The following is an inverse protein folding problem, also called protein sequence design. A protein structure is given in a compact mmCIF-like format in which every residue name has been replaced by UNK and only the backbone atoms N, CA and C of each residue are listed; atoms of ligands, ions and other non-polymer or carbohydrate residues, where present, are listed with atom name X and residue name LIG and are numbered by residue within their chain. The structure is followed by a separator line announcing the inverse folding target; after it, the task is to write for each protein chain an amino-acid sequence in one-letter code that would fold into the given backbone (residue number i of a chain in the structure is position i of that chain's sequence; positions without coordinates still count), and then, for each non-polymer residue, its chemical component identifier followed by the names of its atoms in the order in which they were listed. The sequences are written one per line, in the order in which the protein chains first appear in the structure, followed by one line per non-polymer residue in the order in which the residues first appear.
data_IF_841658466524
#
_entry.id   IF_841658466524
#
_cell.length_a   1.000
_cell.length_b   1.000
_cell.length_c   1.000
_cell.angle_alpha   90.00
_cell.angle_beta   90.00
_cell.angle_gamma   90.00
#
_symmetry.space_group_name_H-M   'P 1'
#
loop_
_entity.id
_entity.type
_entity.pdbx_description
1 polymer ?
#
# COMPACT_ATOMS: atom_id res chain seq x y z
N UNK A 1 -18.86 -35.94 16.04
CA UNK A 1 -20.11 -35.05 15.29
C UNK A 1 -19.35 -34.40 14.30
N UNK A 2 -19.95 -34.91 12.89
CA UNK A 2 -19.33 -34.55 11.78
C UNK A 2 -19.78 -33.12 11.12
N UNK A 3 -18.87 -32.49 11.07
CA UNK A 3 -19.20 -31.00 10.60
C UNK A 3 -18.46 -31.58 8.68
N UNK A 4 -18.94 -32.39 8.09
CA UNK A 4 -19.00 -32.03 6.97
C UNK A 4 -20.03 -30.92 6.29
N UNK A 5 -19.42 -29.85 6.58
CA UNK A 5 -20.19 -28.24 5.60
C UNK A 5 -20.10 -28.53 4.31
N UNK A 6 -21.20 -28.50 3.03
CA UNK A 6 -21.13 -28.57 2.13
C UNK A 6 -20.04 -27.48 1.42
N UNK A 7 -19.32 -27.73 0.72
CA UNK A 7 -18.36 -26.69 0.24
C UNK A 7 -18.79 -25.36 0.06
N UNK A 8 -18.53 -24.32 0.69
CA UNK A 8 -18.52 -23.43 0.37
C UNK A 8 -17.58 -23.14 -0.37
N UNK A 9 -18.50 -22.98 -1.93
CA UNK A 9 -18.07 -22.63 -2.82
C UNK A 9 -17.42 -21.22 -2.93
N UNK A 10 -16.56 -20.28 -3.43
CA UNK A 10 -16.06 -18.99 -3.36
C UNK A 10 -16.90 -18.04 -4.39
N UNK A 11 -17.05 -17.35 -3.50
CA UNK A 11 -17.56 -16.29 -4.78
C UNK A 11 -16.78 -15.93 -6.04
N UNK A 12 -18.04 -15.47 -7.31
CA UNK A 12 -17.18 -15.20 -8.58
C UNK A 12 -16.56 -14.14 -8.23
N UNK A 13 -15.00 -14.24 -9.25
CA UNK A 13 -14.20 -13.32 -9.08
C UNK A 13 -14.75 -12.12 -9.47
N UNK A 14 -15.70 -11.28 -10.53
CA UNK A 14 -16.22 -10.26 -10.77
C UNK A 14 -16.94 -10.03 -9.74
N UNK A 15 -17.84 -10.93 -9.07
CA UNK A 15 -18.62 -10.52 -8.18
C UNK A 15 -17.76 -9.96 -6.69
N UNK A 16 -16.88 -10.52 -6.52
CA UNK A 16 -15.99 -10.22 -5.64
C UNK A 16 -15.25 -8.75 -5.75
N UNK A 17 -14.93 -8.52 -6.72
CA UNK A 17 -14.78 -7.08 -6.97
C UNK A 17 -15.55 -5.85 -6.97
N UNK A 18 -16.72 -6.44 -7.87
CA UNK A 18 -17.93 -5.42 -7.92
C UNK A 18 -18.26 -5.11 -6.27
N UNK A 19 -18.18 -5.77 -5.39
CA UNK A 19 -18.69 -5.76 -3.79
C UNK A 19 -17.38 -4.86 -3.90
N UNK A 20 -15.63 -5.42 -3.57
CA UNK A 20 -15.06 -4.24 -3.03
C UNK A 20 -14.89 -3.43 -3.45
N UNK A 21 -15.28 -2.99 -4.48
CA UNK A 21 -15.18 -1.21 -5.44
C UNK A 21 -16.18 -0.71 -4.26
N UNK A 22 -17.50 -1.02 -3.24
CA UNK A 22 -17.86 -0.01 -3.15
C UNK A 22 -17.19 -0.07 -0.92
N UNK A 23 -16.35 -1.08 -1.03
CA UNK A 23 -15.09 -0.34 -0.07
C UNK A 23 -14.88 -0.13 -0.38
N UNK A 24 -14.70 1.52 0.03
CA UNK A 24 -13.95 2.98 0.14
C UNK A 24 -12.49 2.57 1.37
N UNK A 25 -11.93 3.55 0.06
CA UNK A 25 -10.39 3.40 0.94
C UNK A 25 -9.28 4.69 0.98
N UNK A 26 -8.33 4.94 1.87
CA UNK A 26 -7.66 5.83 1.26
C UNK A 26 -6.29 5.29 0.36
N UNK A 27 -5.86 6.21 -0.71
CA UNK A 27 -4.79 5.72 -1.54
C UNK A 27 -3.76 6.27 -1.45
N UNK A 28 -2.57 4.84 -1.17
CA UNK A 28 -1.41 4.82 -0.28
C UNK A 28 -0.53 4.37 -1.19
N UNK A 29 0.49 4.89 -1.16
CA UNK A 29 1.92 4.38 -2.26
C UNK A 29 2.76 3.64 -0.98
N UNK A 30 2.92 2.62 -1.83
CA UNK A 30 4.19 1.64 -0.60
C UNK A 30 5.60 1.90 -1.68
N UNK A 31 6.33 2.07 -0.43
CA UNK A 31 7.85 2.46 -1.24
C UNK A 31 8.73 1.56 -0.35
N UNK A 32 10.20 0.95 -0.64
CA UNK A 32 10.80 0.14 -0.59
C UNK A 32 12.42 0.71 -1.20
N UNK A 33 13.37 0.65 -0.68
CA UNK A 33 14.99 -0.05 -0.89
C UNK A 33 15.24 -1.19 -1.14
N UNK A 34 15.67 -1.44 -2.36
CA UNK A 34 16.49 -2.58 -2.74
C UNK A 34 17.66 -2.78 -3.61
N UNK A 35 18.52 -3.48 -2.90
CA UNK A 35 19.74 -3.44 -3.92
C UNK A 35 19.95 -1.71 -4.78
N UNK A 36 20.06 -0.75 -3.80
CA UNK A 36 20.11 0.30 -3.93
C UNK A 36 19.46 1.29 -4.64
N UNK A 37 17.89 0.14 -5.71
CA UNK A 37 16.99 0.85 -6.41
C UNK A 37 15.53 0.86 -5.37
N UNK A 38 14.95 2.18 -5.84
CA UNK A 38 13.66 2.82 -5.48
C UNK A 38 12.73 1.88 -6.27
N UNK A 39 11.65 1.38 -5.25
CA UNK A 39 10.52 0.76 -5.80
C UNK A 39 9.10 1.34 -5.13
N UNK A 40 8.19 0.91 -5.91
CA UNK A 40 6.57 1.25 -5.41
C UNK A 40 6.06 1.02 -5.96
N UNK A 41 4.63 0.90 -5.07
CA UNK A 41 3.12 0.34 -5.94
C UNK A 41 2.50 1.43 -5.31
N UNK A 42 1.01 1.80 -5.66
CA UNK A 42 -0.10 2.14 -5.07
C UNK A 42 -1.15 0.78 -4.62
N UNK A 43 -1.45 1.50 -3.09
CA UNK A 43 -2.34 0.11 -2.23
C UNK A 43 -3.37 0.98 -1.98
N UNK A 44 -4.58 0.01 -1.80
CA UNK A 44 -5.63 0.64 -1.20
C UNK A 44 -5.74 -0.51 0.17
N UNK A 45 -5.24 -1.61 -0.26
CA UNK A 45 -5.23 -2.69 1.07
C UNK A 45 -4.18 -2.33 1.84
N UNK A 46 -4.28 -1.45 2.90
CA UNK A 46 -3.67 -1.41 3.85
C UNK A 46 -4.82 -0.78 5.32
N UNK A 47 -4.32 -1.32 5.94
CA UNK A 47 -5.24 -1.26 7.89
C UNK A 47 -4.13 -1.17 8.86
N UNK A 48 -4.65 -0.31 9.99
CA UNK A 48 -3.95 -0.72 11.03
C UNK A 48 -3.95 -2.24 11.89
N UNK A 49 -3.30 -2.41 12.52
CA UNK A 49 -3.10 -3.82 13.20
C UNK A 49 -3.58 -3.43 14.94
N UNK A 50 -2.67 -2.78 15.05
CA UNK A 50 -2.54 -2.50 16.88
C UNK A 50 -1.82 -1.48 16.92
N UNK A 51 -2.02 -0.67 18.04
CA UNK A 51 -1.30 0.42 18.74
C UNK A 51 -0.10 0.22 19.58
N UNK A 52 -0.12 -0.93 20.15
CA UNK A 52 0.87 -1.98 21.07
C UNK A 52 1.54 -3.45 20.87
N UNK A 53 2.39 -3.19 20.15
CA UNK A 53 2.91 -1.78 19.60
C UNK A 53 2.64 -1.55 18.00
N UNK A 54 2.59 -0.45 17.83
CA UNK A 54 2.09 0.73 16.75
C UNK A 54 2.70 -0.43 15.29
N UNK A 55 1.61 -0.94 14.94
CA UNK A 55 1.84 -1.87 13.51
C UNK A 55 0.58 -1.82 12.64
N UNK A 56 0.96 -1.71 11.41
CA UNK A 56 -0.31 -1.58 10.56
C UNK A 56 0.32 -3.07 9.19
N UNK A 57 -0.73 -3.16 8.16
CA UNK A 57 0.05 -4.38 7.40
C UNK A 57 -0.62 -3.48 5.78
N UNK A 58 -0.19 -4.14 4.86
CA UNK A 58 -0.31 -4.08 3.46
C UNK A 58 -0.36 -5.34 2.86
N UNK A 59 -0.86 -5.07 1.71
CA UNK A 59 -1.09 -6.34 0.88
C UNK A 59 -0.61 -6.01 -0.25
N UNK A 60 -0.06 -6.95 -0.65
CA UNK A 60 1.16 -6.68 -2.05
C UNK A 60 0.73 -7.75 -3.02
N UNK A 61 0.42 -7.66 -4.38
CA UNK A 61 -0.03 -9.00 -5.22
C UNK A 61 1.95 -9.40 -5.59
N UNK A 62 1.97 -10.52 -5.47
CA UNK A 62 2.89 -11.41 -5.76
C UNK A 62 3.20 -11.44 -7.36
N UNK A 63 2.45 -11.14 -8.46
CA UNK A 63 2.60 -10.69 -9.82
C UNK A 63 3.15 -9.45 -10.13
N UNK A 64 3.25 -8.08 -8.99
CA UNK A 64 3.69 -6.89 -9.07
C UNK A 64 4.99 -6.89 -9.75
N UNK A 65 5.30 -6.42 -10.87
CA UNK A 65 7.17 -6.15 -10.84
C UNK A 65 8.13 -5.41 -9.85
N UNK A 66 7.33 -5.08 -8.46
CA UNK A 66 7.84 -4.46 -7.77
C UNK A 66 7.74 -5.81 -6.50
N UNK A 67 7.04 -6.64 -6.57
CA UNK A 67 7.22 -8.02 -5.55
C UNK A 67 8.56 -7.97 -5.20
N UNK A 68 9.40 -8.46 -6.33
CA UNK A 68 10.98 -9.00 -5.57
C UNK A 68 11.98 -7.89 -4.44
N UNK A 69 11.51 -6.70 -5.12
CA UNK A 69 11.97 -5.53 -3.99
C UNK A 69 11.37 -5.46 -2.50
N UNK A 70 10.09 -6.17 -2.50
CA UNK A 70 9.07 -6.18 -1.33
C UNK A 70 9.40 -7.62 -0.59
N UNK A 71 9.75 -8.73 -1.46
CA UNK A 71 10.16 -9.80 -0.85
C UNK A 71 11.18 -9.75 -0.02
N UNK A 72 12.24 -9.39 -0.07
CA UNK A 72 13.32 -9.21 0.66
C UNK A 72 13.88 -7.70 1.52
N UNK A 73 12.63 -7.29 1.40
CA UNK A 73 12.51 -5.60 2.02
C UNK A 73 12.54 -6.17 3.90
N UNK A 74 13.44 -5.18 4.26
CA UNK A 74 13.48 -4.61 5.95
C UNK A 74 12.83 -3.44 6.43
N UNK A 75 12.75 -2.75 5.26
CA UNK A 75 11.49 -1.94 5.32
C UNK A 75 11.23 -1.21 4.76
N UNK A 76 9.84 -0.92 4.77
CA UNK A 76 9.05 0.31 3.65
C UNK A 76 8.39 0.90 4.41
N UNK A 77 7.72 2.40 3.70
CA UNK A 77 7.16 3.20 3.78
C UNK A 77 5.23 3.05 3.69
N UNK A 78 4.78 3.62 4.03
CA UNK A 78 3.32 3.58 3.52
C UNK A 78 2.91 5.14 3.26
N UNK A 79 2.92 5.79 2.14
CA UNK A 79 2.73 6.98 2.12
C UNK A 79 1.01 7.23 1.68
N UNK A 80 0.52 7.47 2.60
CA UNK A 80 -1.04 8.17 2.44
C UNK A 80 -1.15 9.31 1.34
N UNK A 81 -1.76 9.57 0.77
CA UNK A 81 -1.55 10.58 -0.24
C UNK A 81 -2.95 11.56 -0.35
N UNK A 82 -2.72 12.66 -0.42
CA UNK A 82 -3.37 13.74 -0.25
C UNK A 82 -3.98 14.22 -1.36
N UNK A 83 -5.49 14.86 -1.46
CA UNK A 83 -6.04 15.28 -2.49
C UNK A 83 -5.06 16.08 -3.50
N UNK A 84 -5.65 15.71 -5.22
CA UNK A 84 -4.48 16.05 -6.26
C UNK A 84 -3.32 15.46 -6.23
N UNK A 85 -3.34 14.29 -5.67
CA UNK A 85 -1.69 13.18 -6.23
C UNK A 85 -2.03 11.80 -6.73
N UNK A 86 -3.64 12.07 -7.20
CA UNK A 86 -3.92 11.66 -7.73
C UNK A 86 -3.25 10.19 -9.58
N UNK A 87 -2.23 11.60 -9.77
CA UNK A 87 -0.75 11.38 -10.56
C UNK A 87 -0.22 10.67 -10.42
N UNK A 88 0.40 10.49 -8.95
CA UNK A 88 0.92 9.63 -7.99
C UNK A 88 0.62 8.27 -8.11
N UNK A 89 -0.63 7.98 -7.69
CA UNK A 89 -1.46 6.94 -7.77
C UNK A 89 -1.54 6.84 -9.13
N UNK A 90 -1.47 6.82 -10.10
CA UNK A 90 -2.07 6.62 -11.18
C UNK A 90 -0.68 5.43 -12.03
N UNK A 91 0.44 6.34 -11.70
CA UNK A 91 1.92 5.91 -11.89
C UNK A 91 2.47 4.78 -11.45
N UNK A 92 2.39 5.08 -9.84
CA UNK A 92 2.55 3.73 -8.76
C UNK A 92 1.92 2.51 -9.24
N UNK A 93 0.17 2.76 -9.93
CA UNK A 93 -0.50 1.72 -10.01
C UNK A 93 -0.27 1.16 -11.09
N UNK A 94 0.67 1.19 -12.06
CA UNK A 94 0.86 1.29 -13.53
C UNK A 94 -0.27 1.40 -14.36
N UNK A 95 -0.80 1.93 -14.29
CA UNK A 95 -2.38 2.87 -15.22
C UNK A 95 -1.55 3.97 -16.24
N UNK A 96 -0.41 4.58 -16.13
CA UNK A 96 0.79 5.48 -17.05
C UNK A 96 1.97 4.84 -16.88
N UNK A 97 2.85 4.25 -18.36
CA UNK A 97 4.19 4.01 -18.24
C UNK A 97 4.84 5.56 -18.12
N UNK A 98 6.00 5.18 -17.35
CA UNK A 98 6.54 6.36 -16.62
C UNK A 98 8.30 5.55 -17.07
N UNK A 99 9.27 6.07 -17.02
CA UNK A 99 10.46 5.82 -17.01
C UNK A 99 11.27 5.70 -15.72
N UNK A 100 11.04 6.63 -14.94
CA UNK A 100 11.04 6.67 -13.64
C UNK A 100 9.72 7.38 -12.68
N UNK A 101 9.24 6.48 -11.94
CA UNK A 101 8.25 7.01 -11.02
C UNK A 101 8.53 7.56 -10.04
N UNK A 102 9.55 7.68 -9.59
CA UNK A 102 10.11 8.97 -8.42
C UNK A 102 10.50 9.97 -9.29
N UNK A 103 10.40 10.21 -10.36
CA UNK A 103 10.85 11.48 -11.19
C UNK A 103 9.37 12.77 -10.84
N UNK A 104 7.79 11.36 -9.96
CA UNK A 104 6.88 12.90 -9.94
C UNK A 104 6.41 12.58 -8.65
N UNK A 105 6.84 13.91 -8.15
CA UNK A 105 6.10 13.73 -6.15
C UNK A 105 7.76 14.26 -6.05
N UNK A 106 7.68 14.26 -4.45
CA UNK A 106 8.71 15.13 -3.97
C UNK A 106 9.21 13.97 -2.94
N UNK A 107 10.03 13.18 -2.91
CA UNK A 107 10.69 11.90 -2.91
C UNK A 107 11.65 12.48 -1.64
N UNK A 108 12.08 12.10 -0.21
CA UNK A 108 13.14 12.22 0.93
C UNK A 108 13.60 10.87 0.81
N UNK A 109 14.69 11.05 1.70
CA UNK A 109 15.01 9.75 2.12
C UNK A 109 14.55 9.59 3.93
N UNK A 110 13.89 8.35 3.90
CA UNK A 110 13.74 8.00 5.56
C UNK A 110 14.52 7.24 6.26
N UNK A 111 14.11 6.16 6.84
CA UNK A 111 14.87 5.25 7.39
C UNK A 111 15.68 4.03 6.79
N UNK A 112 17.05 3.62 6.73
CA UNK A 112 17.13 3.49 6.16
C UNK A 112 17.21 3.64 4.23
N UNK A 113 16.78 4.41 4.25
CA UNK A 113 16.85 4.96 2.50
C UNK A 113 15.83 5.08 2.20
N UNK A 114 14.95 4.48 2.53
CA UNK A 114 13.60 4.35 2.20
C UNK A 114 13.31 5.61 1.46
N UNK A 115 11.99 5.56 0.50
CA UNK A 115 11.78 6.83 -0.49
C UNK A 115 10.73 7.41 0.83
N UNK A 116 10.21 8.15 0.98
CA UNK A 116 9.42 9.47 1.69
C UNK A 116 8.98 9.85 1.04
N UNK A 117 7.19 10.38 0.88
CA UNK A 117 7.21 10.93 -0.08
C UNK A 117 6.36 12.76 0.71
N UNK A 118 7.48 13.66 0.46
CA UNK A 118 7.26 15.45 1.58
C UNK A 118 6.06 15.53 1.82
N UNK A 119 5.22 15.16 0.95
CA UNK A 119 3.44 15.75 0.48
C UNK A 119 2.61 15.10 0.97
N UNK A 120 2.86 13.86 1.15
CA UNK A 120 1.92 13.01 1.64
C UNK A 120 0.48 13.35 2.72
N UNK A 121 -0.93 13.28 2.87
CA UNK A 121 -1.33 13.26 3.81
C UNK A 121 -0.53 12.84 5.18
N UNK A 122 -0.06 11.52 5.12
CA UNK A 122 0.37 10.75 6.52
C UNK A 122 1.74 9.76 6.01
N UNK A 123 3.25 9.73 6.18
CA UNK A 123 3.75 8.71 6.18
C UNK A 123 3.99 7.94 7.10
N UNK A 124 3.72 6.12 7.24
CA UNK A 124 4.04 5.91 8.23
C UNK A 124 5.55 4.86 8.11
N UNK A 125 6.77 5.12 8.53
CA UNK A 125 7.99 4.52 7.73
C UNK A 125 7.77 3.15 8.91
N UNK A 126 8.27 1.97 8.51
CA UNK A 126 7.93 0.65 9.02
C UNK A 126 9.24 -0.21 9.09
N UNK A 127 9.42 -0.84 9.51
CA UNK A 127 10.67 -2.33 9.81
C UNK A 127 9.53 -3.42 9.62
N UNK A 128 10.01 -4.54 8.83
CA UNK A 128 8.94 -5.09 8.25
C UNK A 128 8.99 -6.69 9.65
N UNK A 129 8.14 -6.40 10.17
CA UNK A 129 7.93 -7.43 11.36
C UNK A 129 7.53 -9.12 10.80
N UNK A 130 6.79 -9.02 10.08
CA UNK A 130 5.91 -10.19 9.46
C UNK A 130 5.66 -10.21 8.32
N UNK A 131 5.53 -11.28 7.57
CA UNK A 131 4.96 -11.70 5.77
C UNK A 131 4.44 -12.68 6.30
N UNK A 132 2.89 -13.07 5.37
CA UNK A 132 2.06 -13.91 4.96
C UNK A 132 1.90 -14.21 3.71
N UNK A 133 2.19 -15.11 3.43
CA UNK A 133 1.85 -15.29 1.83
C UNK A 133 -0.20 -15.84 1.43
N UNK A 134 -1.04 -15.15 1.21
CA UNK A 134 -1.94 -15.71 0.96
C UNK A 134 -2.78 -15.29 -0.22
N UNK A 135 -2.87 -16.67 -1.08
CA UNK A 135 -3.26 -16.48 -2.11
C UNK A 135 -2.92 -16.18 -3.04
N UNK A 136 -3.34 -14.84 -3.77
CA UNK A 136 -2.28 -13.94 -5.12
C UNK A 136 -1.31 -12.94 -4.31
N UNK A 137 -1.54 -12.67 -2.65
CA UNK A 137 -1.04 -11.66 -2.37
C UNK A 137 -0.01 -12.04 -1.12
N UNK A 138 0.88 -11.59 -0.90
CA UNK A 138 1.82 -11.24 0.40
C UNK A 138 1.57 -10.34 1.37
N UNK A 139 0.84 -10.42 2.58
CA UNK A 139 0.41 -9.78 3.81
C UNK A 139 2.16 -9.42 4.32
N UNK A 140 2.12 -7.92 4.26
CA UNK A 140 3.16 -7.49 5.10
C UNK A 140 2.91 -6.80 6.41
N UNK A 141 3.51 -7.37 7.35
CA UNK A 141 2.87 -6.39 8.39
C UNK A 141 4.48 -5.83 8.85
N UNK A 142 3.73 -4.10 9.31
CA UNK A 142 4.95 -3.10 9.86
C UNK A 142 5.04 -3.11 11.24
N UNK A 143 6.35 -2.69 11.64
CA UNK A 143 5.91 -2.40 13.01
C UNK A 143 6.51 -0.52 12.91
N UNK A 144 5.56 0.09 12.72
CA UNK A 144 5.62 1.74 12.45
C UNK A 144 7.14 2.12 13.58
N UNK A 145 8.06 2.63 13.02
CA UNK A 145 9.05 3.40 13.80
C UNK A 145 9.53 4.58 13.41
N UNK A 146 8.53 5.13 12.51
CA UNK A 146 8.48 6.68 12.42
C UNK A 146 7.33 7.30 11.61
N UNK A 147 6.75 8.60 11.97
CA UNK A 147 5.94 8.85 11.21
C UNK A 147 5.82 10.60 11.20
N UNK A 148 5.49 10.79 9.79
CA UNK A 148 5.33 12.42 9.35
C UNK A 148 3.85 12.57 9.02
N UNK A 149 3.00 13.27 9.47
CA UNK A 149 1.36 13.70 9.46
C UNK A 149 1.56 15.74 8.54
N UNK A 150 0.83 15.56 7.41
CA UNK A 150 0.81 16.79 7.12
C UNK A 150 -0.90 17.49 7.67
N UNK A 151 -0.11 18.80 7.97
CA UNK A 151 -1.50 19.88 8.64
C UNK A 151 -2.39 19.95 8.64
N UNK A 152 -2.82 20.27 6.81
CA UNK A 152 -3.33 20.16 6.05
C UNK A 152 -5.20 19.30 6.19
N UNK A 153 -4.50 17.73 6.28
CA UNK A 153 -5.54 16.97 7.28
C UNK A 153 -6.01 16.63 5.80
N UNK A 154 -6.51 16.67 4.08
CA UNK A 154 -6.74 16.31 3.61
C UNK A 154 -6.07 14.90 2.82
N UNK A 155 -6.65 13.88 2.33
CA UNK A 155 -6.64 12.78 2.04
C UNK A 155 -7.35 12.17 0.36
N UNK A 156 -6.74 11.29 -0.69
CA UNK A 156 -7.14 10.71 -1.64
C UNK A 156 -7.65 9.55 -1.05
N UNK A 157 -9.37 9.61 -1.50
CA UNK A 157 -9.76 8.02 -1.34
C UNK A 157 -10.39 7.92 -2.45
N UNK A 158 -10.49 6.43 -2.92
CA UNK A 158 -10.95 5.70 -3.80
C UNK A 158 -12.05 4.38 -3.46
N UNK A 159 -13.62 4.73 -4.27
CA UNK A 159 -14.40 3.93 -3.89
C UNK A 159 -15.33 4.40 -5.53
N UNK A 160 -15.87 3.02 -5.61
CA UNK A 160 -16.76 2.64 -6.64
C UNK A 160 -15.65 3.05 -7.98
N UNK A 161 -14.93 2.80 -7.77
CA UNK A 161 -13.68 2.36 -9.12
C UNK A 161 -12.93 4.24 -9.48
N UNK A 162 -13.61 5.05 -8.82
CA UNK A 162 -12.98 6.63 -8.82
C UNK A 162 -12.33 7.04 -7.52
N UNK A 163 -11.61 8.08 -7.87
CA UNK A 163 -11.24 8.90 -6.70
C UNK A 163 -12.22 9.57 -6.05
N UNK A 164 -12.11 10.63 -4.89
CA UNK A 164 -13.05 10.92 -4.27
C UNK A 164 -12.15 11.62 -3.60
N UNK A 165 -12.57 13.52 -2.77
CA UNK A 165 -11.77 14.37 -2.84
C UNK A 165 -13.00 14.53 -1.11
N UNK A 166 -12.08 14.07 -0.23
CA UNK A 166 -12.20 14.18 1.05
C UNK A 166 -11.89 15.94 1.50
#
# INVERSE_FOLDING_TARGET
MDISDPSLDSVDRTAFRNGMSRLGSAVSVVTTLSGGHRHGFTASAVCSVSDTPATLLVCINRASSTFPAFATASHFCVNTLMSGQEEIADIFGGKRPVVDRFSVGQWKEGHAGIPVLADASVSFQCELADAVDQATHRVLFGRVIDMRENMEKATLLYCMRRYLYG
#
